data_IF_155617784617
#
_entry.id   IF_155617784617
#
_cell.length_a   1.000
_cell.length_b   1.000
_cell.length_c   1.000
_cell.angle_alpha   90.00
_cell.angle_beta   90.00
_cell.angle_gamma   90.00
#
_symmetry.space_group_name_H-M   'P 1'
#
loop_
_entity.id
_entity.type
_entity.pdbx_description
1 polymer ?
#
# COMPACT_ATOMS: atom_id res chain seq x y z
N UNK A 1 12.55 6.04 0.47
CA UNK A 1 11.97 4.78 1.41
C UNK A 1 12.32 3.91 2.47
N UNK A 2 12.12 4.12 3.61
CA UNK A 2 12.97 2.14 4.65
C UNK A 2 12.23 1.36 3.59
N UNK A 3 12.86 0.04 3.44
CA UNK A 3 12.69 -1.09 3.05
C UNK A 3 10.72 -1.43 3.55
N UNK A 4 10.44 -1.05 4.73
CA UNK A 4 8.75 -1.46 5.32
C UNK A 4 8.19 -0.80 4.29
N UNK A 5 8.37 0.62 3.93
CA UNK A 5 7.77 1.40 3.16
C UNK A 5 7.44 0.95 1.25
N UNK A 6 8.86 0.21 1.16
CA UNK A 6 9.12 -0.15 -0.35
C UNK A 6 8.32 -1.46 -0.60
N UNK A 7 8.08 -2.56 0.39
CA UNK A 7 7.66 -3.39 0.63
C UNK A 7 6.00 -2.84 0.74
N UNK A 8 5.25 -2.27 1.23
CA UNK A 8 3.93 -1.48 1.19
C UNK A 8 3.62 -1.10 -0.39
N UNK A 9 4.43 -0.65 -0.79
CA UNK A 9 4.57 0.26 -2.26
C UNK A 9 4.32 -0.57 -2.63
N UNK A 10 5.72 -1.88 -2.85
CA UNK A 10 5.14 -3.50 -3.98
C UNK A 10 3.90 -3.76 -3.92
N UNK A 11 3.57 -4.47 -2.76
CA UNK A 11 2.30 -5.41 -2.20
C UNK A 11 0.83 -4.42 -2.30
N UNK A 12 0.99 -3.11 -2.47
CA UNK A 12 -0.45 -2.46 -2.64
C UNK A 12 -0.59 -2.34 -4.36
N UNK A 13 0.97 -2.76 -4.99
CA UNK A 13 0.88 -2.15 -6.47
C UNK A 13 0.34 -3.59 -6.88
N UNK A 14 1.10 -4.63 -6.45
CA UNK A 14 0.07 -6.06 -6.63
C UNK A 14 -1.48 -6.08 -6.91
N UNK A 15 -1.77 -5.46 -5.21
CA UNK A 15 -3.56 -5.54 -5.05
C UNK A 15 -4.15 -4.82 -5.90
N UNK A 16 -3.47 -3.72 -6.34
CA UNK A 16 -4.44 -2.46 -7.32
C UNK A 16 -4.35 -3.53 -8.69
N UNK A 17 -3.09 -4.11 -9.27
CA UNK A 17 -3.61 -4.50 -10.31
C UNK A 17 -4.23 -6.25 -10.71
N UNK A 18 -4.61 -6.05 -9.49
CA UNK A 18 -5.34 -7.38 -9.07
C UNK A 18 -4.73 -9.09 -8.82
N UNK A 19 -3.74 -8.50 -9.20
CA UNK A 19 -2.63 -9.69 -8.94
C UNK A 19 -2.77 -11.03 -7.65
N UNK A 20 -3.12 -10.20 -6.26
CA UNK A 20 -3.53 -10.42 -4.96
C UNK A 20 -5.13 -9.96 -4.46
N UNK A 21 -5.48 -10.60 -4.12
CA UNK A 21 -6.62 -10.19 -3.04
C UNK A 21 -6.44 -9.34 -1.95
N UNK A 22 -7.53 -8.70 -1.58
CA UNK A 22 -7.27 -7.10 -0.87
C UNK A 22 -7.03 -8.41 0.98
N UNK A 23 -7.51 -9.53 1.24
CA UNK A 23 -7.03 -10.38 2.41
C UNK A 23 -5.76 -10.53 2.21
N UNK A 24 -4.80 -11.42 1.37
CA UNK A 24 -3.85 -11.60 0.91
C UNK A 24 -2.97 -10.48 0.99
N UNK A 25 -3.04 -9.27 0.93
CA UNK A 25 -2.42 -7.84 0.95
C UNK A 25 -2.47 -7.81 2.48
N UNK A 26 -3.45 -7.53 3.01
CA UNK A 26 -3.48 -7.45 4.39
C UNK A 26 -2.62 -8.41 5.04
N UNK A 27 -2.48 -10.02 5.31
CA UNK A 27 -2.05 -11.15 5.83
C UNK A 27 -0.18 -10.19 5.55
N UNK A 28 0.21 -10.31 4.22
CA UNK A 28 1.55 -9.84 3.60
C UNK A 28 2.08 -8.66 4.75
N UNK A 29 1.20 -7.42 4.67
CA UNK A 29 1.34 -6.61 5.54
C UNK A 29 1.13 -6.06 6.81
N UNK A 30 0.57 -7.63 7.41
CA UNK A 30 0.00 -7.17 8.87
C UNK A 30 -0.98 -6.33 8.99
N UNK A 31 -1.40 -6.32 8.28
CA UNK A 31 -2.79 -5.01 8.03
C UNK A 31 -4.30 -5.35 7.98
N UNK A 32 -5.41 -4.87 8.39
CA UNK A 32 -6.52 -4.88 7.66
C UNK A 32 -7.10 -4.75 7.00
N UNK A 33 -8.03 -5.27 6.09
CA UNK A 33 -8.53 -5.22 4.77
C UNK A 33 -9.14 -4.29 4.20
N UNK A 34 -9.55 -3.27 5.03
CA UNK A 34 -10.36 -2.02 5.62
C UNK A 34 -8.89 -1.18 5.17
N UNK A 35 -7.73 -1.32 5.62
CA UNK A 35 -6.34 -0.62 5.64
C UNK A 35 -5.83 -0.87 3.87
N UNK A 36 -5.83 -2.06 3.46
CA UNK A 36 -5.41 -2.31 2.24
C UNK A 36 -6.49 -1.49 1.11
N UNK A 37 -7.60 -1.62 1.42
CA UNK A 37 -8.48 -0.52 0.31
C UNK A 37 -8.11 0.83 0.47
N UNK A 38 -7.88 1.15 1.73
CA UNK A 38 -7.74 2.38 1.74
C UNK A 38 -6.53 3.18 1.04
N UNK A 39 -5.66 2.11 1.25
CA UNK A 39 -4.13 2.58 0.29
C UNK A 39 -4.58 1.96 -0.96
N UNK A 40 -4.95 1.29 -1.47
CA UNK A 40 -5.10 1.03 -3.02
C UNK A 40 -6.03 2.32 -3.72
N UNK A 41 -7.34 3.01 -2.69
CA UNK A 41 -7.53 4.86 -3.01
C UNK A 41 -6.95 5.34 -3.15
N UNK A 42 -5.61 5.21 -1.92
CA UNK A 42 -4.55 6.36 -2.10
C UNK A 42 -3.65 6.51 -3.31
N UNK A 43 -3.23 4.94 -3.94
CA UNK A 43 -2.77 4.64 -4.96
C UNK A 43 -2.56 4.64 -6.30
N UNK A 44 -4.22 4.51 -6.13
CA UNK A 44 -5.13 5.05 -7.52
C UNK A 44 -5.08 6.62 -7.86
N UNK A 45 -5.19 7.30 -6.41
CA UNK A 45 -5.34 8.79 -6.63
C UNK A 45 -3.55 9.48 -6.64
N UNK A 46 -2.83 9.14 -6.23
CA UNK A 46 -1.99 9.94 -6.12
C UNK A 46 -0.33 9.02 -6.23
N UNK A 47 -0.64 7.70 -6.71
CA UNK A 47 0.80 6.71 -7.40
C UNK A 47 1.21 6.41 -6.08
N UNK A 48 2.48 6.12 -5.91
CA UNK A 48 3.65 5.93 -5.39
C UNK A 48 3.52 7.12 -4.52
N UNK A 49 3.09 8.39 -4.40
CA UNK A 49 3.39 9.61 -3.26
C UNK A 49 2.18 9.45 -2.27
N UNK A 50 0.67 9.03 -2.91
CA UNK A 50 -0.13 8.45 -1.63
C UNK A 50 0.01 7.78 -0.79
N UNK A 51 1.46 6.70 -0.74
CA UNK A 51 1.82 5.53 -0.03
C UNK A 51 2.83 6.36 0.85
N UNK A 52 3.37 7.27 0.62
CA UNK A 52 5.02 8.05 1.01
C UNK A 52 4.15 8.44 3.09
N UNK A 53 5.26 8.03 3.92
CA UNK A 53 5.17 8.57 4.74
C UNK A 53 4.84 10.22 4.66
N UNK A 54 3.45 11.15 5.52
CA UNK A 54 3.99 12.04 5.14
C UNK A 54 4.34 13.25 6.01
N UNK A 55 5.10 12.25 7.09
CA UNK A 55 6.42 13.26 7.75
C UNK A 55 7.57 13.18 7.24
N UNK A 56 7.74 12.56 5.73
CA UNK A 56 8.99 12.32 5.42
C UNK A 56 9.45 13.52 4.74
N UNK A 57 10.32 14.38 5.52
CA UNK A 57 10.87 15.90 5.04
C UNK A 57 10.44 16.88 6.22
N UNK A 58 10.76 16.53 7.60
CA UNK A 58 10.07 17.20 8.26
C UNK A 58 11.24 17.03 9.69
#
# INVERSE_FOLDING_TARGET
>A
MSAKESRRVFVIEQAVKGKITNRQAAEVLGLSERQVIRLKERMKADGVAGLAHKNRGR
#
